data_IF_253050459653
#
_entry.id   IF_253050459653
#
_cell.length_a   1.000
_cell.length_b   1.000
_cell.length_c   1.000
_cell.angle_alpha   90.00
_cell.angle_beta   90.00
_cell.angle_gamma   90.00
#
_symmetry.space_group_name_H-M   'P 1'
#
loop_
_entity.id
_entity.type
_entity.pdbx_description
1 polymer ?
#
# COMPACT_ATOMS: atom_id res chain seq x y z
N UNK A 1 1.42 -5.64 -13.84
CA UNK A 1 0.23 -5.00 -13.54
C UNK A 1 0.51 -3.80 -13.73
N UNK A 2 -0.92 -2.56 -14.07
CA UNK A 2 -1.06 -1.74 -14.34
C UNK A 2 -1.44 -1.06 -12.70
N UNK A 3 -0.86 -0.14 -11.85
CA UNK A 3 -1.52 0.55 -10.56
C UNK A 3 -3.21 0.53 -10.66
N UNK A 4 -3.91 0.02 -9.22
CA UNK A 4 -4.85 0.00 -9.40
C UNK A 4 -5.52 0.92 -8.46
N UNK A 5 -6.31 1.72 -8.23
CA UNK A 5 -6.39 2.34 -6.88
C UNK A 5 -7.55 2.00 -6.30
N UNK A 6 -7.96 2.21 -5.42
CA UNK A 6 -8.84 1.69 -4.33
C UNK A 6 -8.99 3.04 -3.60
N UNK A 7 -10.46 2.51 -3.22
CA UNK A 7 -11.20 3.74 -2.38
C UNK A 7 -11.47 3.07 -0.87
N UNK A 8 -11.12 3.63 -0.26
CA UNK A 8 -11.01 3.20 1.31
C UNK A 8 -11.79 3.61 2.24
N UNK A 9 -12.89 4.37 2.13
CA UNK A 9 -13.43 5.11 2.83
C UNK A 9 -13.39 6.62 2.80
N UNK A 10 -12.76 6.52 3.88
CA UNK A 10 -12.41 8.14 4.21
C UNK A 10 -11.17 8.58 3.48
N UNK A 11 -10.62 7.38 3.08
CA UNK A 11 -8.94 7.43 2.37
C UNK A 11 -9.14 7.07 0.57
N UNK A 12 -7.90 7.43 0.52
CA UNK A 12 -7.49 7.11 -0.98
C UNK A 12 -6.43 6.35 -0.98
N UNK A 13 -6.68 5.25 -2.01
CA UNK A 13 -5.42 4.66 -2.06
C UNK A 13 -4.92 4.59 -3.46
N UNK A 14 -3.62 5.20 -4.20
CA UNK A 14 -3.19 5.48 -5.24
C UNK A 14 -2.03 5.11 -5.50
N UNK A 15 -1.50 5.08 -6.40
CA UNK A 15 0.35 4.86 -6.59
C UNK A 15 1.14 5.78 -6.46
N UNK A 16 2.38 5.72 -6.07
CA UNK A 16 3.30 6.46 -5.34
C UNK A 16 3.79 7.30 -6.71
N UNK A 17 3.36 8.97 -6.34
CA UNK A 17 3.72 9.64 -7.58
C UNK A 17 5.22 10.45 -7.21
N UNK A 18 5.71 10.97 -8.31
CA UNK A 18 6.57 11.52 -8.02
C UNK A 18 7.04 12.69 -9.69
N UNK A 19 6.01 13.33 -9.22
CA UNK A 19 5.81 14.08 -10.75
C UNK A 19 5.52 15.89 -10.27
N UNK A 20 5.12 16.70 -11.77
CA UNK A 20 5.21 17.89 -11.16
C UNK A 20 3.58 18.03 -11.07
N UNK A 21 2.72 17.66 -10.41
CA UNK A 21 1.50 17.12 -9.76
C UNK A 21 1.24 16.78 -8.37
N UNK A 22 1.98 16.15 -8.24
CA UNK A 22 2.63 15.71 -6.74
C UNK A 22 3.16 14.79 -6.48
N UNK A 23 4.40 15.11 -5.58
CA UNK A 23 5.13 14.42 -4.90
C UNK A 23 5.37 14.26 -3.76
N UNK A 24 5.88 12.42 -3.27
CA UNK A 24 5.20 11.73 -2.41
C UNK A 24 6.54 11.63 -2.05
N UNK A 25 7.72 12.08 -2.58
CA UNK A 25 8.85 11.93 -1.46
C UNK A 25 8.95 12.76 0.11
N UNK A 26 8.40 13.87 0.39
CA UNK A 26 8.94 14.35 1.42
C UNK A 26 8.33 13.42 2.40
N UNK A 27 6.66 12.92 1.68
CA UNK A 27 6.03 12.17 2.96
C UNK A 27 6.72 11.09 3.03
N UNK A 28 7.29 10.08 1.82
CA UNK A 28 8.01 8.98 2.21
C UNK A 28 9.35 9.59 3.03
N UNK A 29 10.19 10.30 3.09
CA UNK A 29 10.92 10.47 3.68
C UNK A 29 10.98 10.60 5.33
N UNK A 30 9.71 10.98 5.56
CA UNK A 30 8.78 11.12 7.32
C UNK A 30 9.32 9.36 7.27
N UNK A 31 8.92 8.45 6.67
CA UNK A 31 8.46 7.10 7.08
C UNK A 31 10.05 6.61 6.48
N UNK A 32 11.15 7.15 6.75
CA UNK A 32 12.38 6.07 6.74
C UNK A 32 12.84 5.57 5.28
N UNK A 33 11.62 6.28 4.47
CA UNK A 33 12.52 5.62 2.80
C UNK A 33 12.62 7.16 2.07
N UNK A 34 14.14 7.19 2.05
CA UNK A 34 14.67 8.67 1.71
C UNK A 34 15.68 8.38 0.29
N UNK A 35 15.54 6.87 -0.45
CA UNK A 35 15.94 6.54 -1.52
C UNK A 35 14.96 7.44 -2.48
N UNK A 36 16.15 7.99 -3.54
CA UNK A 36 15.23 9.35 -4.43
C UNK A 36 14.56 8.26 -5.64
N UNK A 37 15.28 6.91 -5.75
CA UNK A 37 14.42 5.91 -6.52
C UNK A 37 13.22 5.45 -5.64
N UNK A 38 12.42 5.71 -4.81
CA UNK A 38 11.74 4.87 -4.02
C UNK A 38 10.87 4.64 -4.91
N UNK A 39 10.23 6.05 -5.88
CA UNK A 39 8.84 5.92 -6.61
C UNK A 39 8.72 4.94 -7.41
N UNK A 40 10.07 4.96 -8.42
CA UNK A 40 10.47 4.72 -9.81
C UNK A 40 10.90 3.38 -9.40
N UNK A 41 11.33 2.57 -8.46
CA UNK A 41 11.46 0.81 -7.93
C UNK A 41 9.82 0.87 -7.50
N UNK A 42 9.04 1.09 -6.73
CA UNK A 42 7.80 0.57 -6.99
C UNK A 42 6.58 0.55 -8.27
N UNK A 43 7.23 1.60 -9.51
CA UNK A 43 6.65 1.64 -10.47
C UNK A 43 6.80 0.43 -10.92
N UNK A 44 7.93 0.14 -10.94
CA UNK A 44 8.62 -1.02 -11.57
C UNK A 44 8.46 -2.49 -10.97
N UNK A 45 8.14 -2.45 -9.88
CA UNK A 45 7.54 -3.38 -9.37
C UNK A 45 6.33 -3.89 -9.54
N UNK A 46 5.26 -2.91 -9.40
CA UNK A 46 3.57 -2.81 -10.33
C UNK A 46 3.67 -3.84 -11.66
N UNK A 47 4.95 -2.99 -12.62
CA UNK A 47 4.71 -3.57 -13.35
C UNK A 47 5.44 -5.48 -13.50
N UNK A 48 6.39 -5.44 -13.04
CA UNK A 48 6.96 -6.94 -12.85
C UNK A 48 6.32 -7.83 -12.13
N UNK A 49 5.30 -7.28 -11.77
CA UNK A 49 4.35 -7.83 -10.14
C UNK A 49 4.84 -8.69 -9.16
N UNK A 50 5.63 -7.78 -8.67
CA UNK A 50 6.81 -8.53 -7.73
C UNK A 50 5.99 -7.68 -5.85
N UNK A 51 5.67 -6.84 -6.25
CA UNK A 51 5.45 -6.21 -5.33
C UNK A 51 4.17 -4.85 -6.00
N UNK A 52 3.40 -5.04 -5.09
CA UNK A 52 1.86 -4.07 -5.21
C UNK A 52 1.82 -2.74 -4.01
N UNK A 53 1.94 -1.46 -4.27
CA UNK A 53 2.17 -0.51 -3.32
C UNK A 53 1.21 0.70 -3.64
N UNK A 54 0.79 1.36 -2.64
CA UNK A 54 -0.38 2.22 -2.56
C UNK A 54 0.25 3.42 -1.66
N UNK A 55 0.02 4.83 -1.77
CA UNK A 55 0.13 5.68 -1.14
C UNK A 55 -1.80 6.21 -0.45
N UNK A 56 -1.55 6.00 0.97
CA UNK A 56 -3.13 6.01 1.62
C UNK A 56 -3.02 7.72 1.51
N UNK A 57 -3.72 8.22 0.78
CA UNK A 57 -3.75 9.43 0.84
C UNK A 57 -5.34 10.25 1.61
N UNK A 58 -5.13 11.61 2.14
CA UNK A 58 -6.36 12.68 2.51
C UNK A 58 -7.17 12.72 0.91
N UNK A 59 -8.28 12.36 1.10
CA UNK A 59 -8.90 12.85 -0.59
C UNK A 59 -9.28 14.26 -1.02
N UNK A 60 -9.24 15.08 0.37
CA UNK A 60 -9.00 16.42 -0.48
C UNK A 60 -7.66 17.34 -0.52
N UNK A 61 -6.76 16.79 0.09
CA UNK A 61 -5.12 17.29 -0.47
C UNK A 61 -4.33 16.35 -1.32
N UNK A 62 -4.76 15.01 -1.03
CA UNK A 62 -4.00 14.34 -1.83
C UNK A 62 -2.40 13.77 -1.16
N UNK A 63 -2.73 14.36 -0.05
CA UNK A 63 -1.45 14.22 0.70
C UNK A 63 -1.30 12.67 1.64
N UNK A 64 0.13 12.27 0.92
CA UNK A 64 0.16 10.84 1.27
C UNK A 64 0.63 10.56 3.40
N UNK A 65 -0.28 9.73 3.79
CA UNK A 65 0.00 9.77 5.16
C UNK A 65 0.88 8.31 5.58
N UNK A 66 0.30 7.77 4.72
CA UNK A 66 0.98 6.33 4.93
C UNK A 66 1.58 5.62 3.78
N UNK A 67 2.53 4.40 3.59
CA UNK A 67 2.24 3.34 2.16
C UNK A 67 1.77 2.12 2.88
N UNK A 68 1.46 1.58 2.11
CA UNK A 68 0.92 -0.31 2.28
C UNK A 68 1.57 -0.78 0.95
N UNK A 69 1.64 -1.87 1.25
CA UNK A 69 2.60 -2.30 0.15
C UNK A 69 1.78 -4.30 0.34
N UNK A 70 1.49 -4.58 -0.95
CA UNK A 70 1.19 -6.57 -0.80
C UNK A 70 1.97 -6.73 -1.57
N UNK A 71 2.42 -8.00 -1.27
CA UNK A 71 3.52 -9.24 -1.63
C UNK A 71 2.49 -10.25 -2.39
N UNK A 72 2.47 -10.08 -3.76
CA UNK A 72 1.46 -11.19 -4.57
C UNK A 72 1.94 -12.48 -4.23
N UNK A 73 3.32 -12.86 -3.83
CA UNK A 73 3.60 -14.30 -3.95
C UNK A 73 3.59 -14.70 -2.66
N UNK A 74 3.35 -14.24 -1.73
CA UNK A 74 2.88 -14.32 -0.05
C UNK A 74 1.50 -14.02 0.62
N UNK A 75 0.67 -13.07 -0.49
CA UNK A 75 -0.48 -12.33 -0.04
C UNK A 75 -0.41 -11.36 1.51
N UNK A 76 0.93 -11.27 1.66
CA UNK A 76 1.63 -10.42 2.90
C UNK A 76 1.48 -8.76 2.66
N UNK A 77 0.95 -8.07 3.83
CA UNK A 77 0.65 -6.71 3.65
C UNK A 77 1.19 -6.08 4.63
N UNK A 78 1.74 -5.25 4.50
CA UNK A 78 2.50 -4.43 5.46
C UNK A 78 1.98 -2.95 4.94
N UNK A 79 2.28 -2.03 6.43
CA UNK A 79 2.25 -0.71 6.28
C UNK A 79 2.65 0.10 6.75
N UNK A 80 3.56 1.56 6.61
CA UNK A 80 4.34 2.41 7.65
C UNK A 80 3.20 3.52 7.20
N UNK A 81 3.05 4.11 8.45
CA UNK A 81 2.30 5.03 8.66
C UNK A 81 3.15 6.57 9.27
N UNK A 82 2.78 7.79 8.65
CA UNK A 82 3.28 8.90 9.11
C UNK A 82 2.79 9.02 10.55
N UNK A 83 3.11 9.44 11.98
CA UNK A 83 3.21 9.81 12.86
C UNK A 83 1.65 10.67 13.04
N UNK A 84 0.81 10.07 13.65
CA UNK A 84 -0.49 10.04 14.30
C UNK A 84 -1.30 9.63 12.83
N UNK A 85 -1.22 8.80 12.34
CA UNK A 85 -1.54 8.56 10.89
C UNK A 85 -1.84 6.89 10.98
N UNK A 86 -1.68 6.46 11.87
CA UNK A 86 -1.72 4.84 12.22
C UNK A 86 -3.10 3.96 12.20
N UNK A 87 -4.34 5.01 11.89
CA UNK A 87 -5.57 4.38 11.67
C UNK A 87 -5.59 4.58 10.14
N UNK A 88 -5.05 5.18 9.48
CA UNK A 88 -5.46 5.32 7.90
C UNK A 88 -4.56 4.01 7.15
N UNK A 89 -3.56 3.52 8.28
CA UNK A 89 -2.87 2.49 7.24
C UNK A 89 -3.35 1.17 7.76
N UNK A 90 -4.15 1.34 9.18
CA UNK A 90 -4.91 -0.07 9.66
C UNK A 90 -5.94 -0.62 8.49
N UNK A 91 -6.75 0.90 8.54
CA UNK A 91 -8.00 0.92 7.10
C UNK A 91 -7.65 0.45 5.70
N UNK A 92 -6.33 1.01 5.35
CA UNK A 92 -6.05 0.86 4.22
C UNK A 92 -5.69 -0.84 3.99
N UNK A 93 -4.68 -1.02 5.05
CA UNK A 93 -4.17 -2.68 5.19
C UNK A 93 -5.20 -3.59 4.41
N UNK A 94 -6.79 -3.72 5.83
CA UNK A 94 -7.92 -4.10 5.46
C UNK A 94 -8.82 -3.84 3.90
N UNK A 95 -8.41 -2.72 3.64
CA UNK A 95 -8.92 -2.78 2.45
C UNK A 95 -7.96 -3.21 0.73
N UNK A 96 -6.77 -3.36 1.17
CA UNK A 96 -5.48 -4.29 0.08
C UNK A 96 -5.75 -5.91 0.47
N UNK A 97 -6.54 -6.25 1.54
CA UNK A 97 -6.54 -7.63 1.91
C UNK A 97 -7.60 -7.83 1.36
N UNK A 98 -8.62 -7.35 0.91
CA UNK A 98 -10.15 -7.52 0.61
C UNK A 98 -9.40 -7.67 -1.14
N UNK A 99 -8.78 -6.54 -1.72
CA UNK A 99 -8.47 -6.15 -3.08
C UNK A 99 -7.85 -7.34 -3.62
N UNK A 100 -6.77 -7.71 -2.62
CA UNK A 100 -6.02 -9.25 -2.95
C UNK A 100 -7.38 -10.68 -3.12
N UNK A 101 -8.27 -10.60 -2.01
CA UNK A 101 -9.31 -11.65 -2.39
C UNK A 101 -9.80 -11.55 -3.77
N UNK A 102 -10.62 -10.40 -3.77
CA UNK A 102 -11.32 -10.44 -4.88
C UNK A 102 -10.88 -10.68 -6.19
N UNK A 103 -9.51 -9.44 -6.12
CA UNK A 103 -9.10 -8.92 -7.87
C UNK A 103 -7.83 -10.07 -7.97
N UNK A 104 -7.18 -10.51 -6.78
CA UNK A 104 -5.91 -11.38 -7.77
C UNK A 104 -6.68 -13.11 -6.90
N UNK A 105 -7.19 -13.21 -6.34
CA UNK A 105 -8.08 -14.77 -5.32
C UNK A 105 -6.89 -15.07 -4.44
N UNK A 106 -6.24 -14.55 -3.76
CA UNK A 106 -5.15 -14.78 -3.04
C UNK A 106 -5.82 -14.86 -1.62
N UNK A 107 -5.30 -15.67 -0.63
CA UNK A 107 -5.77 -15.65 0.48
C UNK A 107 -5.12 -14.86 1.72
N UNK A 108 -5.37 -13.02 1.80
CA UNK A 108 -4.36 -12.35 2.54
C UNK A 108 -4.07 -13.30 4.15
N UNK A 109 -3.43 -12.49 4.21
CA UNK A 109 -2.83 -12.62 5.68
C UNK A 109 -2.38 -11.65 6.52
N UNK A 110 -3.08 -11.61 7.93
CA UNK A 110 -2.16 -10.43 8.43
C UNK A 110 -0.97 -10.51 8.78
N UNK A 111 -0.16 -8.98 8.93
CA UNK A 111 1.25 -8.97 8.96
C UNK A 111 1.97 -9.60 10.70
N UNK A 112 2.05 -10.46 10.96
CA UNK A 112 2.38 -11.35 12.30
C UNK A 112 2.00 -11.88 12.91
N UNK A 113 0.67 -12.65 12.32
CA UNK A 113 -0.16 -13.22 12.63
C UNK A 113 -0.60 -14.60 12.36
N UNK A 114 -0.13 -15.51 12.20
CA UNK A 114 -0.44 -16.41 11.79
C UNK A 114 -1.26 -17.37 12.21
N UNK A 115 -1.02 -17.32 12.82
CA UNK A 115 -1.95 -18.15 13.59
C UNK A 115 -2.11 -19.06 12.46
N UNK A 116 -2.29 -19.55 12.47
CA UNK A 116 -2.19 -20.25 12.57
C UNK A 116 -3.79 -20.82 11.37
N UNK A 117 -3.80 -20.67 11.09
CA UNK A 117 -4.85 -21.00 10.76
C UNK A 117 -5.04 -21.63 9.69
N UNK A 118 -5.41 -22.22 9.48
CA UNK A 118 -5.69 -23.06 8.96
C UNK A 118 -6.39 -22.93 7.99
N UNK A 119 -6.20 -23.18 7.63
CA UNK A 119 -6.72 -23.11 6.99
C UNK A 119 -7.33 -23.57 6.29
N UNK A 120 -7.42 -23.93 6.05
CA UNK A 120 -8.25 -24.29 5.11
C UNK A 120 -8.55 -24.28 4.17
N UNK A 121 -8.28 -24.48 4.31
CA UNK A 121 -8.35 -24.65 2.98
C UNK A 121 -8.92 -24.11 2.32
#
# INVERSE_FOLDING_TARGET
MEPVEINAGAWYLRALRADDLMDDRPALADLGKTDPDHVTRREAQWASDTCYSWAVCEPTTGEMLAEVTLDPATAEVHSRARTGHADAARIAEDCVRRFAGAMLGLTPHESGNSSGAPVTD
#
